data_IF_397981728532
#
_entry.id   IF_397981728532
#
_cell.length_a   1.000
_cell.length_b   1.000
_cell.length_c   1.000
_cell.angle_alpha   90.00
_cell.angle_beta   90.00
_cell.angle_gamma   90.00
#
_symmetry.space_group_name_H-M   'P 1'
#
loop_
_entity.id
_entity.type
_entity.pdbx_description
1 polymer ?
#
# COMPACT_ATOMS: atom_id res chain seq x y z
N UNK A 1 5.82 -10.75 29.73
CA UNK A 1 7.29 -11.09 28.73
C UNK A 1 7.61 -11.52 27.36
N UNK A 2 7.10 -12.45 27.22
CA UNK A 2 6.58 -13.19 26.03
C UNK A 2 5.54 -12.18 25.18
N UNK A 3 4.32 -11.88 25.58
CA UNK A 3 3.53 -11.43 24.88
C UNK A 3 4.15 -10.06 24.10
N UNK A 4 5.05 -9.27 25.13
CA UNK A 4 5.61 -8.01 24.60
C UNK A 4 6.50 -8.65 23.25
N UNK A 5 7.49 -9.52 23.93
CA UNK A 5 8.38 -9.42 22.53
C UNK A 5 7.58 -10.16 21.20
N UNK A 6 6.92 -11.07 21.55
CA UNK A 6 5.43 -11.40 19.88
C UNK A 6 5.30 -10.31 19.68
N UNK A 7 4.78 -8.98 19.94
CA UNK A 7 4.01 -7.36 19.61
C UNK A 7 5.48 -7.21 19.03
N UNK A 8 6.07 -6.92 19.20
CA UNK A 8 7.71 -6.10 19.04
C UNK A 8 7.92 -6.75 17.75
N UNK A 9 8.66 -7.96 17.77
CA UNK A 9 8.69 -8.34 16.46
C UNK A 9 7.36 -8.51 15.56
N UNK A 10 5.94 -8.35 15.35
CA UNK A 10 5.12 -8.18 14.66
C UNK A 10 5.02 -7.03 13.70
N UNK A 11 5.28 -6.13 14.88
CA UNK A 11 5.54 -4.35 14.53
C UNK A 11 6.29 -4.37 13.89
N UNK A 12 7.86 -4.79 14.71
CA UNK A 12 9.07 -5.03 13.25
C UNK A 12 8.69 -5.62 11.76
N UNK A 13 7.78 -6.32 11.77
CA UNK A 13 7.65 -7.17 10.70
C UNK A 13 6.73 -6.72 9.62
N UNK A 14 5.52 -5.62 10.25
CA UNK A 14 5.05 -4.70 9.56
C UNK A 14 5.56 -3.85 9.36
N UNK A 15 6.44 -2.67 9.73
CA UNK A 15 7.31 -1.74 9.42
C UNK A 15 8.56 -1.77 8.58
N UNK A 16 9.16 -3.28 8.31
CA UNK A 16 10.14 -3.76 7.45
C UNK A 16 9.61 -3.71 6.15
N UNK A 17 8.15 -4.37 6.40
CA UNK A 17 7.13 -4.39 5.02
C UNK A 17 7.01 -3.26 4.17
N UNK A 18 6.30 -2.03 4.94
CA UNK A 18 6.06 -0.87 4.97
C UNK A 18 7.35 -0.54 3.96
N UNK A 19 8.81 -0.26 4.38
CA UNK A 19 9.65 -0.12 3.46
C UNK A 19 10.14 -0.51 2.75
N UNK A 20 9.86 -2.29 2.61
CA UNK A 20 9.89 -2.91 1.12
C UNK A 20 9.22 -2.02 0.19
N UNK A 21 7.81 -2.42 0.34
CA UNK A 21 6.72 -1.66 -0.41
C UNK A 21 7.40 0.08 -0.94
N UNK A 22 7.73 1.04 -0.01
CA UNK A 22 8.02 1.80 -0.50
C UNK A 22 9.09 2.00 -1.18
N UNK A 23 10.09 1.50 -1.04
CA UNK A 23 11.70 0.85 -1.82
C UNK A 23 11.14 0.40 -3.05
N UNK A 24 10.33 -0.26 -2.98
CA UNK A 24 9.81 -1.18 -4.80
C UNK A 24 9.41 0.24 -5.72
N UNK A 25 8.06 0.77 -5.04
CA UNK A 25 7.54 1.72 -5.75
C UNK A 25 8.24 2.82 -5.98
N UNK A 26 9.55 3.84 -5.20
CA UNK A 26 9.86 4.37 -5.58
C UNK A 26 11.17 4.31 -6.17
N UNK A 27 11.44 3.17 -6.48
CA UNK A 27 12.81 2.90 -7.57
C UNK A 27 12.37 3.38 -8.89
N UNK A 28 10.99 3.26 -9.45
CA UNK A 28 10.14 3.58 -10.08
C UNK A 28 9.18 4.64 -10.72
N UNK A 29 8.92 5.45 -9.87
CA UNK A 29 8.48 5.91 -9.45
C UNK A 29 9.09 7.95 -9.40
N UNK A 30 9.75 7.67 -8.97
CA UNK A 30 10.40 8.94 -9.04
C UNK A 30 10.81 9.80 -10.02
N UNK A 31 11.26 8.99 -11.16
CA UNK A 31 11.10 10.03 -12.61
C UNK A 31 10.10 10.29 -12.75
N UNK A 32 8.82 9.50 -12.30
CA UNK A 32 7.60 10.24 -12.55
C UNK A 32 7.18 11.22 -11.89
N UNK A 33 7.50 11.57 -10.78
CA UNK A 33 7.44 12.98 -9.85
C UNK A 33 6.19 12.34 -8.79
N UNK A 34 6.43 10.64 -8.49
CA UNK A 34 5.53 10.55 -7.47
C UNK A 34 6.11 9.69 -6.19
N UNK A 35 6.09 10.40 -5.00
CA UNK A 35 6.54 9.65 -4.13
C UNK A 35 6.12 9.10 -3.28
N UNK A 36 6.50 7.71 -2.99
CA UNK A 36 5.69 7.21 -1.97
C UNK A 36 6.46 7.21 -0.83
N UNK A 37 5.89 7.72 0.57
CA UNK A 37 6.28 7.98 2.18
C UNK A 37 5.06 6.91 2.75
N UNK A 38 6.02 6.62 4.32
CA UNK A 38 4.72 6.55 5.63
C UNK A 38 4.00 7.71 5.89
N UNK A 39 2.36 7.31 6.29
CA UNK A 39 1.95 8.49 6.11
C UNK A 39 1.74 8.67 7.57
N UNK A 40 2.67 8.80 7.88
CA UNK A 40 3.47 10.04 9.00
C UNK A 40 3.67 11.23 9.06
N UNK A 41 3.17 11.75 10.22
CA UNK A 41 3.92 13.76 10.45
C UNK A 41 4.82 13.74 9.99
N UNK A 42 5.87 12.67 10.59
CA UNK A 42 7.60 13.04 10.73
C UNK A 42 8.05 12.46 9.56
N UNK A 43 7.62 11.93 9.08
CA UNK A 43 7.86 11.39 7.24
C UNK A 43 7.50 12.20 6.75
N UNK A 44 6.38 12.69 6.07
CA UNK A 44 5.77 13.67 5.42
C UNK A 44 6.23 14.96 5.46
N UNK A 45 6.76 15.38 6.71
CA UNK A 45 7.25 16.78 7.33
C UNK A 45 8.76 16.86 6.56
N UNK A 46 9.60 15.68 6.28
CA UNK A 46 10.46 16.05 5.46
C UNK A 46 10.81 16.28 4.35
N UNK A 47 9.25 15.78 3.24
CA UNK A 47 9.25 15.96 1.89
C UNK A 47 8.35 17.19 2.12
N UNK A 48 7.51 17.63 2.48
CA UNK A 48 6.61 18.47 2.71
C UNK A 48 7.05 19.90 3.48
N UNK A 49 7.68 20.77 3.45
CA UNK A 49 8.69 21.82 4.07
C UNK A 49 6.94 22.71 3.92
N UNK A 50 6.41 23.04 3.50
CA UNK A 50 4.92 23.84 3.57
C UNK A 50 4.24 23.08 4.51
N UNK A 51 3.89 23.81 5.61
CA UNK A 51 3.21 23.45 6.84
C UNK A 51 2.10 23.63 6.54
N UNK A 52 1.17 24.36 5.67
CA UNK A 52 -0.04 24.96 5.32
C UNK A 52 -0.49 23.34 4.73
N UNK A 53 0.44 23.17 3.42
CA UNK A 53 0.00 21.85 2.50
C UNK A 53 0.11 20.88 3.35
N UNK A 54 1.26 20.69 4.17
CA UNK A 54 1.61 19.22 5.13
C UNK A 54 0.21 18.94 6.48
N UNK A 55 -0.61 20.22 7.09
CA UNK A 55 -1.75 19.43 7.82
C UNK A 55 -2.73 19.74 6.59
N UNK A 56 -2.84 20.41 5.52
CA UNK A 56 -4.23 20.00 4.30
C UNK A 56 -4.05 18.82 4.14
N UNK A 57 -3.34 17.72 3.84
CA UNK A 57 -3.28 16.57 3.25
C UNK A 57 -3.41 15.65 4.38
N UNK A 58 -2.94 16.07 5.18
CA UNK A 58 -2.99 14.82 6.70
C UNK A 58 -4.45 15.05 7.41
N UNK A 59 -5.03 16.44 7.46
CA UNK A 59 -6.42 16.66 7.52
C UNK A 59 -7.50 16.21 6.86
N UNK A 60 -7.02 16.17 5.41
CA UNK A 60 -7.79 15.21 4.58
C UNK A 60 -7.92 13.83 4.68
N UNK A 61 -6.93 13.24 5.21
CA UNK A 61 -6.95 11.75 5.63
C UNK A 61 -7.82 11.55 6.40
N UNK A 62 -8.23 12.66 7.44
CA UNK A 62 -9.18 12.33 8.70
C UNK A 62 -10.23 11.73 8.25
N UNK A 63 -10.84 11.04 9.06
CA UNK A 63 -12.39 10.57 8.98
C UNK A 63 -12.93 11.08 10.55
N UNK A 64 -14.14 11.65 10.27
CA UNK A 64 -14.99 11.87 11.69
C UNK A 64 -15.39 10.73 11.82
N UNK A 65 -15.49 10.70 13.43
CA UNK A 65 -15.65 9.50 14.50
C UNK A 65 -16.57 10.50 15.50
N UNK A 66 -17.66 9.80 15.52
CA UNK A 66 -18.67 10.41 16.66
C UNK A 66 -18.51 9.38 17.97
N UNK A 67 -18.85 10.51 18.96
CA UNK A 67 -18.49 9.98 20.07
C UNK A 67 -20.09 10.35 21.21
N UNK A 68 -20.49 9.08 21.04
CA UNK A 68 -21.96 8.49 21.65
C UNK A 68 -22.17 9.47 22.55
N UNK A 69 -21.11 9.21 23.38
CA UNK A 69 -20.83 9.45 25.15
C UNK A 69 -21.26 10.79 25.55
N UNK A 70 -20.79 11.97 24.43
CA UNK A 70 -20.36 13.71 24.72
C UNK A 70 -21.39 14.19 23.98
N UNK A 71 -21.85 13.03 22.64
CA UNK A 71 -22.37 13.79 21.35
C UNK A 71 -21.88 14.74 20.83
N UNK A 72 -20.35 14.71 20.79
CA UNK A 72 -18.93 15.48 19.98
C UNK A 72 -18.71 14.34 18.89
N UNK A 73 -18.03 15.12 17.62
CA UNK A 73 -17.38 14.23 16.56
C UNK A 73 -16.13 14.69 16.72
N UNK A 74 -14.75 13.82 16.78
CA UNK A 74 -13.54 14.07 16.92
C UNK A 74 -13.25 13.55 15.20
N UNK A 75 -12.17 14.31 14.90
CA UNK A 75 -11.22 13.43 13.25
C UNK A 75 -10.21 12.99 13.98
N UNK A 76 -10.57 11.52 13.09
CA UNK A 76 -9.32 10.32 13.84
C UNK A 76 -8.55 10.00 12.87
N UNK A 77 -7.52 9.82 12.84
CA UNK A 77 -6.56 9.26 11.38
C UNK A 77 -7.23 7.44 11.35
N UNK A 78 -7.35 7.41 10.39
CA UNK A 78 -7.44 5.65 9.53
C UNK A 78 -5.90 5.05 10.19
N UNK A 79 -6.25 3.77 10.00
CA UNK A 79 -5.22 2.80 10.18
C UNK A 79 -4.45 3.05 8.21
N UNK A 80 -3.44 3.89 8.23
CA UNK A 80 -2.81 4.22 7.11
C UNK A 80 -1.26 3.94 7.26
N UNK A 81 -0.82 3.09 5.78
CA UNK A 81 0.46 2.76 6.72
C UNK A 81 1.54 3.45 5.20
N UNK A 82 1.08 3.97 3.88
CA UNK A 82 1.84 4.69 3.00
C UNK A 82 1.05 5.83 2.43
N UNK A 83 1.75 7.10 2.01
CA UNK A 83 0.84 7.54 1.11
C UNK A 83 1.42 7.67 -0.67
N UNK A 84 1.32 7.78 -1.46
CA UNK A 84 1.61 7.73 -3.09
C UNK A 84 1.22 9.24 -3.00
N UNK A 85 2.21 10.23 -3.28
CA UNK A 85 2.02 11.78 -3.28
C UNK A 85 2.69 12.13 -4.39
N UNK A 86 2.02 13.37 -5.43
CA UNK A 86 2.19 13.94 -6.62
C UNK A 86 3.81 14.65 -6.18
N UNK A 87 4.77 15.28 -6.60
CA UNK A 87 5.67 16.15 -6.54
C UNK A 87 5.50 17.22 -7.10
N UNK A 88 5.40 18.81 -6.80
CA UNK A 88 4.96 19.64 -7.53
C UNK A 88 5.81 19.66 -8.98
N UNK A 89 5.38 20.19 -9.79
CA UNK A 89 6.38 20.46 -11.23
C UNK A 89 7.20 21.91 -10.65
N UNK A 90 6.33 22.64 -10.10
CA UNK A 90 6.72 23.97 -10.55
C UNK A 90 7.17 24.46 -8.63
N UNK A 91 7.70 25.82 -8.35
CA UNK A 91 8.35 26.08 -7.34
C UNK A 91 7.05 26.86 -6.49
N UNK A 92 6.62 26.09 -5.14
CA UNK A 92 5.18 27.37 -4.98
C UNK A 92 4.37 26.48 -5.20
N UNK A 93 3.94 25.17 -6.37
CA UNK A 93 3.06 24.02 -6.26
C UNK A 93 3.23 23.27 -5.28
N UNK A 94 1.44 23.00 -4.62
CA UNK A 94 1.50 22.17 -3.45
C UNK A 94 1.54 20.17 -3.62
N UNK A 95 2.03 19.80 -3.13
CA UNK A 95 1.99 18.23 -3.25
C UNK A 95 0.72 17.99 -2.40
N UNK A 96 0.16 17.22 -3.79
CA UNK A 96 -1.10 16.17 -3.55
C UNK A 96 -0.88 14.99 -3.14
N UNK A 97 -2.30 14.10 -2.89
CA UNK A 97 -2.24 13.02 -2.39
C UNK A 97 -2.83 12.04 -3.38
N UNK A 98 -2.43 11.56 -4.24
CA UNK A 98 -2.36 10.76 -5.19
C UNK A 98 -3.18 9.17 -4.99
N UNK A 99 -3.11 8.05 -4.06
CA UNK A 99 -3.11 7.09 -3.32
C UNK A 99 -2.62 7.22 -1.87
N UNK A 100 -3.41 6.09 -1.16
CA UNK A 100 -3.27 5.25 -0.01
C UNK A 100 -3.18 3.80 0.02
N UNK A 101 -1.46 3.42 0.42
CA UNK A 101 -1.68 2.31 0.23
C UNK A 101 -1.48 1.76 1.73
N UNK A 102 -2.31 0.48 2.02
CA UNK A 102 -2.33 -0.16 3.19
C UNK A 102 -1.32 -1.40 3.08
N UNK A 103 -0.39 -1.42 4.00
CA UNK A 103 -0.14 -2.46 4.20
C UNK A 103 0.05 -3.24 4.79
N UNK A 104 -0.42 -4.94 4.71
CA UNK A 104 -0.54 -5.74 5.31
C UNK A 104 0.30 -7.12 4.74
N UNK A 105 0.94 -7.54 5.73
CA UNK A 105 2.17 -8.68 5.77
C UNK A 105 1.06 -9.53 6.09
N UNK A 106 0.18 -9.87 6.69
CA UNK A 106 -0.86 -11.02 6.67
C UNK A 106 -2.30 -10.37 7.88
N UNK A 107 -3.36 -10.97 7.39
CA UNK A 107 -4.59 -10.44 7.80
C UNK A 107 -4.95 -10.97 8.67
N UNK A 108 -4.90 -11.90 8.89
CA UNK A 108 -5.96 -12.27 10.94
C UNK A 108 -7.07 -12.02 10.57
N UNK A 109 -7.54 -11.02 11.94
CA UNK A 109 -8.74 -10.81 12.07
C UNK A 109 -8.19 -8.50 11.27
N UNK A 110 -7.35 -8.73 10.62
CA UNK A 110 -7.14 -7.18 10.28
C UNK A 110 -7.57 -6.71 9.01
N UNK A 111 -7.82 -7.52 8.09
CA UNK A 111 -8.69 -7.11 6.72
C UNK A 111 -10.31 -6.74 7.27
N UNK A 112 -10.80 -6.61 7.89
CA UNK A 112 -12.07 -5.91 8.42
C UNK A 112 -11.78 -4.59 8.35
N UNK A 113 -10.21 -4.43 9.39
CA UNK A 113 -10.28 -2.55 9.89
C UNK A 113 -9.51 -2.36 8.50
N UNK A 114 -9.17 -3.18 7.24
CA UNK A 114 -8.44 -2.65 5.90
C UNK A 114 -9.72 -1.68 5.28
N UNK A 115 -10.58 -3.02 5.21
CA UNK A 115 -12.14 -2.35 4.96
C UNK A 115 -13.18 -1.93 4.96
N UNK A 116 -13.02 -1.38 6.33
CA UNK A 116 -13.57 -0.12 7.36
C UNK A 116 -12.94 0.93 6.38
N UNK A 117 -11.67 1.01 6.78
CA UNK A 117 -10.77 2.43 6.38
C UNK A 117 -11.15 2.66 4.79
N UNK A 118 -11.13 1.20 3.92
CA UNK A 118 -11.55 1.48 2.60
C UNK A 118 -12.55 2.39 2.17
N UNK A 119 -13.69 1.83 2.84
CA UNK A 119 -15.13 1.85 2.87
C UNK A 119 -15.22 3.57 3.17
N UNK A 120 -14.11 3.83 3.80
CA UNK A 120 -14.94 5.31 4.77
C UNK A 120 -14.07 6.29 3.59
N UNK A 121 -12.63 5.93 2.98
CA UNK A 121 -12.01 6.84 2.22
C UNK A 121 -12.79 7.07 0.80
N UNK A 122 -13.16 5.85 0.37
CA UNK A 122 -13.91 5.99 -0.81
C UNK A 122 -15.05 6.73 -0.63
N UNK A 123 -15.68 6.69 0.52
CA UNK A 123 -16.99 7.58 0.39
C UNK A 123 -16.62 8.84 0.95
N UNK A 124 -15.56 9.23 1.08
CA UNK A 124 -15.63 10.55 1.95
C UNK A 124 -14.47 11.15 0.72
N UNK A 125 -13.35 11.11 0.09
CA UNK A 125 -12.77 11.58 -0.63
C UNK A 125 -12.33 10.88 -2.19
N UNK A 126 -12.69 10.09 -2.02
CA UNK A 126 -12.42 9.55 -3.71
C UNK A 126 -11.26 8.93 -3.87
N UNK A 127 -9.84 9.36 -3.29
CA UNK A 127 -8.88 8.86 -3.59
C UNK A 127 -8.72 7.52 -3.17
N UNK A 128 -7.80 6.81 -4.40
CA UNK A 128 -7.74 5.33 -4.53
C UNK A 128 -7.05 4.91 -3.08
N UNK A 129 -7.95 4.03 -2.57
CA UNK A 129 -7.38 3.07 -1.19
C UNK A 129 -6.97 1.95 -2.11
N UNK A 130 -6.09 1.12 -1.78
CA UNK A 130 -5.18 -0.21 -2.08
C UNK A 130 -4.88 -0.46 -0.85
N UNK A 131 -4.73 -2.11 -0.91
CA UNK A 131 -4.34 -2.83 0.03
C UNK A 131 -2.82 -3.78 -0.58
N UNK A 132 -1.62 -3.76 -0.08
CA UNK A 132 -0.57 -4.39 -0.24
C UNK A 132 -0.16 -5.30 0.61
N UNK A 133 -0.19 -6.80 0.34
CA UNK A 133 -0.07 -7.67 1.51
C UNK A 133 0.94 -8.77 0.64
N UNK A 134 1.98 -9.61 1.22
CA UNK A 134 2.54 -11.15 1.53
C UNK A 134 1.97 -11.74 1.25
N UNK A 135 0.35 -11.89 1.75
CA UNK A 135 -0.47 -13.52 2.31
C UNK A 135 1.00 -14.37 3.29
N UNK A 136 1.32 -14.10 3.53
CA UNK A 136 2.65 -14.49 4.69
C UNK A 136 2.36 -16.31 4.72
N UNK A 137 1.45 -16.46 5.45
CA UNK A 137 0.72 -17.69 6.10
C UNK A 137 0.70 -18.80 4.40
N UNK A 138 1.09 -18.49 3.37
CA UNK A 138 1.68 -18.71 2.15
C UNK A 138 2.76 -19.79 2.33
N UNK A 139 3.72 -18.95 2.80
CA UNK A 139 5.05 -19.44 2.61
C UNK A 139 4.88 -20.54 3.93
N UNK A 140 3.89 -20.98 4.60
CA UNK A 140 3.91 -22.07 5.65
C UNK A 140 2.96 -23.20 5.58
N UNK A 141 2.93 -23.99 6.06
CA UNK A 141 1.40 -24.94 5.97
C UNK A 141 0.20 -24.35 5.76
N UNK A 142 0.08 -23.51 6.34
CA UNK A 142 -1.64 -23.10 5.99
C UNK A 142 -1.49 -22.90 4.65
N UNK A 143 -3.37 -22.76 4.62
CA UNK A 143 -3.44 -22.07 3.72
C UNK A 143 -3.53 -20.63 3.65
N UNK A 144 -3.50 -20.16 2.17
CA UNK A 144 -3.79 -18.51 1.66
C UNK A 144 -4.60 -17.81 2.43
N UNK A 145 -4.67 -16.55 3.03
CA UNK A 145 -5.97 -16.17 3.29
C UNK A 145 -6.56 -15.13 2.72
N UNK A 146 -5.80 -15.06 1.18
CA UNK A 146 -7.11 -14.92 0.28
C UNK A 146 -7.34 -15.96 -1.01
N UNK A 147 -7.25 -17.29 -0.47
CA UNK A 147 -7.76 -18.24 -1.02
C UNK A 147 -6.83 -19.04 -2.78
N UNK A 148 -7.14 -19.29 -3.38
CA UNK A 148 -6.52 -19.61 -4.65
C UNK A 148 -6.42 -19.37 -5.62
N UNK A 149 -7.43 -18.89 -5.98
CA UNK A 149 -8.01 -17.68 -6.97
C UNK A 149 -9.52 -16.67 -6.62
N UNK A 150 -9.90 -16.29 -7.60
CA UNK A 150 -11.19 -15.50 -7.97
C UNK A 150 -12.24 -16.38 -7.83
N UNK A 151 -12.29 -17.19 -8.34
CA UNK A 151 -13.16 -18.51 -8.33
C UNK A 151 -13.56 -19.12 -7.02
N UNK A 152 -12.12 -19.32 -6.70
CA UNK A 152 -11.80 -20.30 -4.98
C UNK A 152 -11.12 -19.06 -4.34
N UNK A 153 -11.91 -18.09 -3.69
CA UNK A 153 -11.69 -17.24 -3.33
C UNK A 153 -12.60 -17.31 -1.13
N UNK A 154 -11.60 -16.81 -0.37
CA UNK A 154 -11.99 -16.44 1.18
C UNK A 154 -12.88 -15.57 1.36
N UNK A 155 -13.41 -16.01 2.37
CA UNK A 155 -14.05 -14.38 2.90
C UNK A 155 -13.57 -13.34 2.63
N UNK A 156 -12.36 -13.33 3.25
CA UNK A 156 -10.94 -12.19 3.51
C UNK A 156 -10.92 -11.57 2.14
N UNK A 157 -10.51 -12.17 1.00
CA UNK A 157 -10.46 -11.48 -0.34
C UNK A 157 -11.64 -11.45 -0.88
N UNK A 158 -12.57 -11.73 -0.39
CA UNK A 158 -13.92 -10.70 -1.17
C UNK A 158 -14.53 -9.78 -0.30
N UNK A 159 -14.06 -9.64 1.03
CA UNK A 159 -14.21 -8.26 1.53
C UNK A 159 -13.42 -7.32 1.11
N UNK A 160 -12.19 -7.62 0.99
CA UNK A 160 -10.97 -6.84 0.39
C UNK A 160 -11.22 -5.95 -1.19
N UNK A 161 -11.55 -6.91 -2.07
CA UNK A 161 -11.91 -6.83 -3.60
C UNK A 161 -13.11 -6.00 -3.34
N UNK A 162 -14.02 -6.18 -2.39
CA UNK A 162 -15.16 -4.95 -2.22
C UNK A 162 -15.06 -3.92 -1.93
N UNK A 163 -14.10 -3.05 -1.09
CA UNK A 163 -13.89 -2.29 -0.12
C UNK A 163 -12.38 -1.65 -0.41
N UNK A 164 -11.72 -2.02 -1.03
CA UNK A 164 -10.41 -1.25 -1.79
C UNK A 164 -10.81 -1.21 -3.32
N UNK A 165 -9.94 -0.29 -3.46
CA UNK A 165 -9.65 -0.27 -5.27
C UNK A 165 -8.99 -1.11 -5.86
N UNK A 166 -8.13 -2.44 -5.51
CA UNK A 166 -7.29 -3.15 -5.30
C UNK A 166 -6.68 -3.62 -4.25
N UNK A 167 -6.18 -5.29 -4.62
CA UNK A 167 -5.30 -5.73 -3.75
C UNK A 167 -4.28 -5.55 -4.83
N UNK A 168 -2.90 -6.06 -3.65
CA UNK A 168 -1.67 -6.52 -4.72
C UNK A 168 -0.48 -7.12 -3.99
N UNK A 169 -0.18 -8.10 -4.53
CA UNK A 169 0.61 -9.29 -3.87
C UNK A 169 2.08 -8.86 -4.30
N UNK A 170 2.84 -8.97 -3.64
CA UNK A 170 4.23 -9.04 -3.52
C UNK A 170 5.23 -10.11 -2.54
N UNK A 171 6.17 -10.88 -3.76
CA UNK A 171 6.97 -11.87 -2.60
C UNK A 171 7.69 -11.56 -1.08
N UNK A 172 7.92 -12.62 -0.49
CA UNK A 172 8.24 -12.11 0.83
C UNK A 172 10.27 -12.06 0.66
N UNK A 173 10.26 -10.78 1.28
CA UNK A 173 11.52 -10.32 1.37
C UNK A 173 12.44 -10.20 2.87
N UNK A 174 12.98 -10.46 3.34
CA UNK A 174 13.41 -10.35 4.87
C UNK A 174 13.42 -8.88 5.07
N UNK A 175 13.86 -7.65 4.50
CA UNK A 175 13.67 -6.16 4.38
C UNK A 175 13.89 -5.27 3.94
N UNK A 176 13.99 -4.12 3.42
CA UNK A 176 14.60 -3.00 2.80
C UNK A 176 16.16 -3.18 2.12
N UNK A 177 16.66 -4.10 2.62
CA UNK A 177 18.03 -4.15 2.28
C UNK A 177 18.42 -5.92 2.16
N UNK A 178 17.19 -6.71 1.59
CA UNK A 178 17.51 -7.96 1.17
C UNK A 178 18.12 -7.72 -0.31
N UNK A 179 19.41 -8.51 -0.66
CA UNK A 179 19.84 -8.48 -1.68
C UNK A 179 18.43 -8.65 -2.49
N UNK A 180 17.98 -9.53 -2.79
CA UNK A 180 17.48 -10.12 -3.37
C UNK A 180 16.27 -9.19 -3.67
N UNK A 181 15.89 -8.44 -3.07
CA UNK A 181 14.92 -7.14 -3.51
C UNK A 181 15.59 -6.46 -4.23
N UNK A 182 17.00 -6.14 -3.88
CA UNK A 182 17.95 -5.17 -5.27
C UNK A 182 17.87 -5.70 -6.56
N UNK A 183 18.03 -6.91 -6.37
CA UNK A 183 18.68 -7.92 -7.65
C UNK A 183 16.79 -8.23 -8.29
N UNK A 184 16.03 -8.24 -7.95
CA UNK A 184 14.33 -7.85 -8.49
C UNK A 184 14.47 -6.43 -9.04
N UNK A 185 14.27 -5.53 -8.44
CA UNK A 185 14.38 -3.85 -8.82
C UNK A 185 14.87 -4.21 -10.23
N UNK A 186 16.45 -4.02 -9.88
CA UNK A 186 17.62 -4.54 -10.74
C UNK A 186 17.31 -5.15 -12.16
N UNK A 187 16.02 -6.50 -12.30
CA UNK A 187 15.61 -6.96 -13.38
C UNK A 187 14.48 -6.63 -13.98
N UNK A 188 13.61 -5.83 -13.17
CA UNK A 188 12.51 -4.67 -13.60
C UNK A 188 12.97 -3.72 -14.57
N UNK A 189 14.07 -3.24 -13.69
CA UNK A 189 14.77 -1.65 -14.79
C UNK A 189 15.12 -2.32 -15.75
N UNK A 190 15.92 -3.13 -16.17
CA UNK A 190 16.35 -4.14 -17.05
C UNK A 190 14.94 -4.24 -18.15
N UNK A 191 14.17 -4.65 -17.98
CA UNK A 191 12.82 -5.27 -18.72
C UNK A 191 12.43 -3.76 -19.11
N UNK A 192 11.98 -2.74 -18.18
CA UNK A 192 11.39 -1.48 -18.62
C UNK A 192 12.46 -0.80 -19.70
N UNK A 193 14.02 -0.99 -19.79
CA UNK A 193 14.57 -0.39 -20.53
C UNK A 193 14.54 -0.97 -21.95
N UNK A 194 14.34 -2.79 -22.03
CA UNK A 194 14.27 -3.27 -23.29
C UNK A 194 12.83 -3.28 -23.13
N UNK A 195 12.10 -2.56 -22.86
CA UNK A 195 10.38 -2.61 -23.75
C UNK A 195 9.37 -3.93 -23.42
N UNK A 196 10.13 -4.35 -21.92
CA UNK A 196 9.30 -5.72 -21.39
C UNK A 196 8.51 -4.52 -20.63
N UNK A 197 7.12 -4.47 -20.98
CA UNK A 197 6.20 -3.83 -19.82
C UNK A 197 5.48 -4.84 -19.01
N UNK A 198 5.58 -5.97 -19.35
CA UNK A 198 4.43 -7.00 -18.81
C UNK A 198 4.95 -7.83 -17.70
N UNK A 199 6.63 -7.89 -17.81
CA UNK A 199 7.38 -8.84 -16.72
C UNK A 199 6.97 -8.45 -15.28
N UNK A 200 6.22 -10.03 -14.91
CA UNK A 200 5.93 -9.95 -13.15
C UNK A 200 7.24 -10.17 -12.88
N UNK A 201 7.69 -9.82 -11.64
CA UNK A 201 9.19 -9.84 -11.09
C UNK A 201 8.94 -10.10 -9.34
N UNK A 202 8.27 -9.31 -8.78
CA UNK A 202 7.99 -9.17 -7.32
C UNK A 202 7.19 -10.42 -6.86
N UNK A 203 6.72 -11.59 -7.80
CA UNK A 203 6.50 -12.76 -7.39
C UNK A 203 6.65 -13.71 -7.19
N UNK A 204 6.69 -14.52 -6.46
CA UNK A 204 7.64 -15.82 -5.96
C UNK A 204 6.66 -16.96 -6.52
N UNK A 205 8.33 -17.34 -7.98
CA UNK A 205 7.64 -18.48 -9.03
C UNK A 205 7.18 -19.65 -8.37
N UNK A 206 8.24 -19.81 -6.99
CA UNK A 206 7.85 -21.39 -6.00
C UNK A 206 6.58 -21.50 -5.74
N UNK A 207 5.62 -20.51 -5.64
CA UNK A 207 4.55 -20.58 -5.16
C UNK A 207 3.25 -20.77 -6.18
N UNK A 208 2.91 -21.82 -7.05
CA UNK A 208 2.05 -22.19 -7.48
C UNK A 208 0.99 -21.25 -7.45
N UNK A 209 0.41 -20.07 -8.39
CA UNK A 209 -0.91 -19.20 -8.08
C UNK A 209 -1.23 -18.70 -6.86
N UNK A 210 0.32 -17.83 -6.79
CA UNK A 210 0.35 -16.53 -5.48
C UNK A 210 -0.73 -15.11 -5.84
N UNK A 211 -1.93 -15.00 -5.34
CA UNK A 211 -2.61 -16.08 -5.08
C UNK A 211 -4.03 -15.43 -6.55
N UNK A 212 -3.69 -16.14 -7.38
CA UNK A 212 -4.42 -16.12 -9.12
C UNK A 212 -5.09 -14.92 -9.35
N UNK A 213 -4.14 -14.18 -9.99
CA UNK A 213 -4.43 -12.67 -10.24
C UNK A 213 -6.27 -12.33 -11.45
N UNK A 214 -6.79 -11.54 -10.98
CA UNK A 214 -7.35 -11.34 -11.57
C UNK A 214 -7.67 -9.78 -11.62
N UNK A 215 -9.23 -8.77 -11.73
CA UNK A 215 -8.89 -7.43 -11.77
C UNK A 215 -9.00 -6.79 -11.07
N UNK A 216 -9.21 -7.35 -9.76
CA UNK A 216 -8.87 -6.40 -8.46
C UNK A 216 -7.54 -6.95 -7.47
N UNK A 217 -6.94 -8.41 -7.92
CA UNK A 217 -5.89 -8.98 -7.25
C UNK A 217 -4.73 -9.06 -8.27
N UNK A 218 -4.09 -8.20 -8.15
CA UNK A 218 -2.92 -7.94 -9.16
C UNK A 218 -1.08 -8.65 -8.85
N UNK A 219 -0.32 -8.40 -8.92
CA UNK A 219 1.02 -8.16 -8.53
C UNK A 219 1.51 -6.63 -8.40
N UNK A 220 2.11 -6.76 -7.52
CA UNK A 220 2.51 -5.07 -6.85
C UNK A 220 3.32 -4.75 -8.46
N UNK A 221 3.75 -5.29 -9.15
CA UNK A 221 3.87 -4.81 -10.66
C UNK A 221 3.02 -3.57 -11.10
N UNK A 222 1.92 -4.19 -10.67
CA UNK A 222 1.00 -3.55 -11.64
C UNK A 222 0.35 -2.04 -10.93
N UNK A 223 0.97 -1.95 -9.40
CA UNK A 223 0.50 -0.70 -8.82
C UNK A 223 1.68 0.41 -9.11
N UNK A 224 2.61 0.26 -9.68
CA UNK A 224 3.47 1.36 -10.81
C UNK A 224 2.66 1.96 -11.44
N UNK A 225 1.94 1.06 -12.59
CA UNK A 225 1.34 1.51 -13.90
C UNK A 225 0.43 2.41 -13.52
N UNK A 226 -0.73 1.50 -12.15
CA UNK A 226 -2.15 2.06 -11.54
C UNK A 226 -1.85 3.68 -11.32
N UNK A 227 -0.73 3.73 -10.42
CA UNK A 227 -0.26 5.30 -10.22
C UNK A 227 0.21 6.19 -10.66
N UNK A 228 1.11 5.85 -11.97
CA UNK A 228 0.85 6.61 -13.44
C UNK A 228 0.24 6.86 -14.05
N UNK A 229 -1.17 6.00 -14.05
CA UNK A 229 -1.96 6.17 -14.87
C UNK A 229 -3.46 7.19 -13.56
N UNK A 230 -3.11 6.82 -12.59
CA UNK A 230 -3.89 7.83 -11.51
C UNK A 230 -3.91 9.28 -11.80
N UNK A 231 -2.12 9.29 -11.72
CA UNK A 231 -1.89 10.86 -11.83
C UNK A 231 -2.08 11.70 -12.97
N UNK A 232 -1.99 10.81 -14.20
CA UNK A 232 -2.73 11.03 -15.78
C UNK A 232 -4.58 11.92 -14.89
N UNK A 233 -5.10 11.47 -14.57
CA UNK A 233 -6.00 11.46 -14.43
C UNK A 233 -6.27 12.93 -13.60
N UNK A 234 -5.33 13.59 -12.77
CA UNK A 234 -5.40 14.98 -11.84
C UNK A 234 -5.44 15.64 -13.30
N UNK A 235 -6.63 16.75 -12.78
CA UNK A 235 -6.42 18.06 -13.44
C UNK A 235 -5.06 18.89 -13.00
N UNK A 236 -4.74 19.36 -14.56
CA UNK A 236 -3.79 20.41 -13.89
C UNK A 236 -4.16 21.81 -13.45
#
# INVERSE_FOLDING_TARGET
>A
MLNQLAQSLRAAGGTAFEYIVAKILNSFLLEDDIVVTRAREASLSRLIHNQSNLYQIMDFTRVPVKRRCDQSQLQDYPDLDLFALVRPSQFGELWRLLAIINCKVSFHARHTEAAFWGLLIRLSSNIPFVVVTEDRDIYTPKASELGRSCEDSTETRRILESFSDRVYLVKRYTNENDPKLDKDISIKQNNLKQGILSSVVFDDVNIPYHTQYCHSVRPIDDLIDDLRHWKAEIPK
#
